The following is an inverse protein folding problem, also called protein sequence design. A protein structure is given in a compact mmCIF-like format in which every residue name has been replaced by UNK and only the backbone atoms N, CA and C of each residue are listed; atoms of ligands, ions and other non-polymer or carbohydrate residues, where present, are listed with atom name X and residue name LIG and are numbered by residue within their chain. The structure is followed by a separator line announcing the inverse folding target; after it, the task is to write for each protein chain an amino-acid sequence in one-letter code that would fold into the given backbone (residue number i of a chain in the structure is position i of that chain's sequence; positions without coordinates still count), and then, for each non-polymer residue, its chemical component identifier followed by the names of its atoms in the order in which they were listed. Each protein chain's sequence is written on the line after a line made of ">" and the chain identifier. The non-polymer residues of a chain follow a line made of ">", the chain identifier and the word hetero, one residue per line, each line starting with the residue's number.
data_IF_971586697093
#
_entry.id   IF_971586697093
#
_cell.length_a   1.000
_cell.length_b   1.000
_cell.length_c   1.000
_cell.angle_alpha   90.00
_cell.angle_beta   90.00
_cell.angle_gamma   90.00
#
_symmetry.space_group_name_H-M   'P 1'
#
loop_
_entity.id
_entity.type
_entity.pdbx_description
1 polymer ?
2 non-polymer ?
3 water ?
#
# COMPACT_ATOMS: atom_id res chain seq x y z
N UNK A 2 18.98 7.99 3.81
CA UNK A 2 18.06 8.96 3.16
C UNK A 2 16.60 8.52 3.29
N UNK A 3 15.70 9.38 2.86
CA UNK A 3 14.27 9.11 2.91
C UNK A 3 13.81 8.62 1.54
N UNK A 4 14.71 7.99 0.78
CA UNK A 4 14.33 7.49 -0.53
C UNK A 4 13.39 6.29 -0.40
N UNK A 5 13.55 5.50 0.66
CA UNK A 5 12.69 4.35 0.83
C UNK A 5 11.35 4.82 1.37
N UNK A 6 11.34 5.92 2.09
CA UNK A 6 10.08 6.45 2.60
C UNK A 6 9.29 7.01 1.41
N UNK A 7 9.94 7.85 0.60
CA UNK A 7 9.25 8.44 -0.55
C UNK A 7 8.88 7.30 -1.49
N UNK A 8 9.70 6.26 -1.51
CA UNK A 8 9.36 5.14 -2.38
C UNK A 8 8.14 4.42 -1.80
N UNK A 9 8.06 4.35 -0.48
CA UNK A 9 6.92 3.69 0.16
C UNK A 9 5.67 4.45 -0.28
N UNK A 10 5.73 5.77 -0.18
CA UNK A 10 4.60 6.59 -0.58
C UNK A 10 4.20 6.39 -2.07
N UNK A 11 5.18 6.18 -2.93
CA UNK A 11 4.93 5.98 -4.36
C UNK A 11 4.15 4.70 -4.64
N UNK A 12 4.49 3.64 -3.93
CA UNK A 12 3.83 2.34 -4.11
C UNK A 12 2.60 2.13 -3.23
N UNK A 13 2.51 2.86 -2.12
CA UNK A 13 1.42 2.62 -1.19
C UNK A 13 0.58 3.75 -0.65
N UNK A 14 0.72 4.96 -1.17
CA UNK A 14 -0.08 6.07 -0.67
C UNK A 14 -0.82 6.80 -1.78
N UNK A 15 -2.12 7.02 -1.59
CA UNK A 15 -2.92 7.75 -2.57
C UNK A 15 -3.96 8.49 -1.76
N UNK A 16 -3.67 9.75 -1.49
CA UNK A 16 -4.52 10.60 -0.65
C UNK A 16 -6.02 10.55 -0.88
N UNK A 17 -6.48 11.08 -2.01
CA UNK A 17 -7.92 11.11 -2.30
C UNK A 17 -8.33 10.51 -3.64
N UNK A 18 -8.46 9.18 -3.72
CA UNK A 18 -8.85 8.56 -4.99
C UNK A 18 -10.31 8.89 -5.26
N UNK A 19 -10.75 8.80 -6.51
CA UNK A 19 -12.15 9.07 -6.81
C UNK A 19 -12.94 7.76 -6.79
N UNK A 20 -12.58 6.84 -7.68
CA UNK A 20 -13.23 5.54 -7.74
C UNK A 20 -12.17 4.53 -7.35
N UNK A 21 -12.53 3.50 -6.60
CA UNK A 21 -11.51 2.53 -6.21
C UNK A 21 -11.85 1.19 -6.85
N UNK A 22 -12.24 1.27 -8.12
CA UNK A 22 -12.61 0.12 -8.94
C UNK A 22 -11.43 -0.41 -9.74
N UNK A 23 -11.67 -1.49 -10.48
CA UNK A 23 -10.64 -2.10 -11.32
C UNK A 23 -9.86 -1.10 -12.14
N UNK A 24 -10.57 -0.20 -12.80
CA UNK A 24 -9.92 0.80 -13.64
C UNK A 24 -9.00 1.68 -12.81
N UNK A 25 -9.39 2.02 -11.59
CA UNK A 25 -8.51 2.85 -10.78
C UNK A 25 -7.17 2.12 -10.60
N UNK A 26 -7.24 0.85 -10.20
CA UNK A 26 -6.02 0.08 -10.02
C UNK A 26 -5.12 0.06 -11.24
N UNK A 27 -5.70 -0.26 -12.40
CA UNK A 27 -4.93 -0.35 -13.63
C UNK A 27 -4.26 0.97 -13.96
N UNK A 28 -4.98 2.06 -13.74
CA UNK A 28 -4.47 3.40 -14.02
C UNK A 28 -3.36 3.82 -13.04
N UNK A 29 -3.60 3.68 -11.73
CA UNK A 29 -2.61 4.08 -10.74
C UNK A 29 -1.40 3.13 -10.71
N UNK A 30 -1.61 1.85 -11.00
CA UNK A 30 -0.47 0.95 -11.01
C UNK A 30 0.50 1.36 -12.13
N UNK A 31 -0.02 1.89 -13.23
CA UNK A 31 0.85 2.32 -14.32
C UNK A 31 1.59 3.59 -13.92
N UNK A 32 0.83 4.58 -13.44
CA UNK A 32 1.39 5.86 -13.02
C UNK A 32 2.47 5.73 -11.95
N UNK A 33 2.33 4.74 -11.07
CA UNK A 33 3.31 4.57 -10.03
C UNK A 33 4.47 3.66 -10.47
N UNK A 34 4.58 3.43 -11.78
CA UNK A 34 5.66 2.59 -12.31
C UNK A 34 5.70 1.15 -11.84
N UNK A 35 4.54 0.58 -11.51
CA UNK A 35 4.48 -0.80 -11.03
C UNK A 35 3.91 -1.74 -12.09
N UNK A 36 4.19 -1.46 -13.36
CA UNK A 36 3.66 -2.29 -14.43
C UNK A 36 4.71 -2.90 -15.36
N UNK A 37 5.99 -2.82 -14.99
CA UNK A 37 7.03 -3.42 -15.81
C UNK A 37 8.15 -3.94 -14.93
N UNK A 38 8.02 -5.18 -14.42
CA UNK A 38 6.87 -6.06 -14.65
C UNK A 38 5.65 -5.71 -13.80
N UNK A 39 4.51 -6.30 -14.15
CA UNK A 39 3.25 -6.09 -13.44
C UNK A 39 3.45 -6.59 -12.01
N UNK A 40 3.25 -5.76 -11.01
CA UNK A 40 3.40 -6.28 -9.65
C UNK A 40 2.16 -7.14 -9.47
N UNK A 41 2.28 -8.30 -8.84
CA UNK A 41 1.12 -9.18 -8.69
C UNK A 41 0.03 -8.67 -7.75
N UNK A 42 0.45 -8.11 -6.63
CA UNK A 42 -0.49 -7.56 -5.66
C UNK A 42 0.15 -6.34 -5.03
N UNK A 43 -0.62 -5.26 -4.96
CA UNK A 43 -0.13 -4.03 -4.35
C UNK A 43 -1.29 -3.29 -3.70
N UNK A 44 -1.06 -2.79 -2.50
CA UNK A 44 -2.11 -2.09 -1.75
C UNK A 44 -1.79 -0.63 -1.53
N UNK A 45 -2.78 0.23 -1.75
CA UNK A 45 -2.62 1.65 -1.56
C UNK A 45 -3.40 2.08 -0.33
N UNK A 46 -2.80 2.92 0.50
CA UNK A 46 -3.46 3.45 1.68
C UNK A 46 -3.97 4.85 1.30
N UNK A 47 -5.18 5.20 1.72
CA UNK A 47 -5.76 6.52 1.41
C UNK A 47 -5.80 7.33 2.70
N UNK A 48 -6.14 8.62 2.61
CA UNK A 48 -6.22 9.43 3.80
C UNK A 48 -5.13 10.46 3.93
N UNK A 49 -4.99 11.01 5.14
CA UNK A 49 -3.98 12.02 5.44
C UNK A 49 -2.67 11.31 5.71
N UNK A 50 -1.58 11.82 5.15
CA UNK A 50 -0.26 11.21 5.30
C UNK A 50 0.27 11.21 6.73
N UNK A 51 -0.08 12.24 7.49
CA UNK A 51 0.38 12.36 8.87
C UNK A 51 -0.01 11.12 9.66
N UNK A 52 -1.18 10.56 9.36
CA UNK A 52 -1.63 9.37 10.07
C UNK A 52 -0.73 8.16 9.80
N UNK A 53 -0.31 8.01 8.55
CA UNK A 53 0.54 6.88 8.19
C UNK A 53 1.93 6.99 8.82
N UNK A 54 2.49 8.19 8.79
CA UNK A 54 3.80 8.42 9.39
C UNK A 54 3.70 8.11 10.88
N UNK A 55 2.58 8.50 11.46
CA UNK A 55 2.33 8.31 12.89
C UNK A 55 2.45 6.85 13.30
N UNK A 56 2.29 5.94 12.35
CA UNK A 56 2.36 4.52 12.68
C UNK A 56 3.68 4.14 13.30
N UNK A 57 4.71 4.94 13.06
CA UNK A 57 6.01 4.62 13.61
C UNK A 57 6.24 5.18 15.01
N UNK A 58 5.28 5.94 15.52
CA UNK A 58 5.38 6.50 16.86
C UNK A 58 4.45 5.67 17.74
N UNK A 59 4.37 6.00 19.02
CA UNK A 59 3.49 5.26 19.92
C UNK A 59 2.04 5.66 19.70
N UNK A 60 1.81 6.92 19.35
CA UNK A 60 0.43 7.36 19.18
C UNK A 60 -0.41 6.72 18.07
N UNK A 61 0.16 5.76 17.34
CA UNK A 61 -0.61 5.05 16.32
C UNK A 61 0.02 3.76 15.82
N UNK A 62 0.74 3.07 16.70
CA UNK A 62 1.37 1.81 16.31
C UNK A 62 1.80 0.91 17.45
N UNK A 63 1.77 -0.40 17.19
CA UNK A 63 2.19 -1.43 18.15
C UNK A 63 3.22 -2.34 17.50
N UNK A 64 4.13 -2.94 18.28
CA UNK A 64 5.13 -3.83 17.68
C UNK A 64 4.37 -4.98 17.03
N UNK A 65 4.92 -5.60 16.01
CA UNK A 65 4.19 -6.69 15.38
C UNK A 65 5.15 -7.75 14.88
N UNK A 66 4.86 -9.00 15.22
CA UNK A 66 5.70 -10.12 14.82
C UNK A 66 7.16 -9.73 15.06
N UNK A 67 8.00 -9.94 14.06
CA UNK A 67 9.41 -9.61 14.17
C UNK A 67 9.72 -8.31 13.43
N UNK A 68 10.06 -7.28 14.19
CA UNK A 68 10.41 -5.96 13.65
C UNK A 68 9.43 -5.28 12.67
N UNK A 69 8.13 -5.53 12.85
CA UNK A 69 7.09 -4.92 12.03
C UNK A 69 6.25 -4.02 12.95
N UNK A 70 5.44 -3.15 12.35
CA UNK A 70 4.58 -2.24 13.10
C UNK A 70 3.14 -2.32 12.58
N UNK A 71 2.17 -2.44 13.48
CA UNK A 71 0.76 -2.48 13.09
C UNK A 71 0.06 -1.27 13.70
N UNK A 72 -0.63 -0.51 12.86
CA UNK A 72 -1.30 0.71 13.31
C UNK A 72 -2.49 0.49 14.24
N UNK A 73 -2.74 1.48 15.09
CA UNK A 73 -3.87 1.42 16.02
C UNK A 73 -5.11 1.86 15.28
N UNK A 74 -4.95 2.85 14.41
CA UNK A 74 -6.09 3.35 13.68
C UNK A 74 -6.27 2.58 12.40
N UNK A 75 -7.49 2.58 11.89
CA UNK A 75 -7.83 1.92 10.64
C UNK A 75 -7.72 2.92 9.51
N UNK A 76 -7.40 2.42 8.32
CA UNK A 76 -7.25 3.27 7.14
C UNK A 76 -8.07 2.69 6.03
N UNK A 77 -8.57 3.55 5.14
CA UNK A 77 -9.26 3.11 3.94
C UNK A 77 -8.11 2.63 3.06
N UNK A 78 -8.30 1.52 2.36
CA UNK A 78 -7.25 1.00 1.50
C UNK A 78 -7.89 0.38 0.26
N UNK A 79 -7.06 0.16 -0.76
CA UNK A 79 -7.51 -0.46 -2.00
C UNK A 79 -6.45 -1.42 -2.46
N UNK A 80 -6.79 -2.70 -2.49
CA UNK A 80 -5.80 -3.68 -2.91
C UNK A 80 -6.00 -4.05 -4.37
N UNK A 81 -4.92 -3.95 -5.13
CA UNK A 81 -4.95 -4.26 -6.55
C UNK A 81 -4.30 -5.61 -6.84
N UNK A 82 -5.13 -6.58 -7.25
CA UNK A 82 -4.68 -7.93 -7.56
C UNK A 82 -4.57 -8.20 -9.06
N UNK A 83 -3.37 -8.53 -9.53
CA UNK A 83 -3.18 -8.81 -10.93
C UNK A 83 -4.09 -9.95 -11.37
N UNK A 84 -4.66 -9.81 -12.56
CA UNK A 84 -5.57 -10.80 -13.12
C UNK A 84 -5.04 -11.09 -14.53
N UNK A 85 -4.76 -12.34 -14.83
CA UNK A 85 -4.20 -12.68 -16.13
C UNK A 85 -2.83 -13.25 -15.83
N UNK A 86 -2.16 -13.83 -16.81
CA UNK A 86 -0.86 -14.41 -16.53
C UNK A 86 0.33 -13.48 -16.57
N UNK A 87 0.74 -13.15 -17.79
CA UNK A 87 1.89 -12.30 -18.07
C UNK A 87 2.31 -11.28 -17.02
N UNK A 88 3.62 -11.16 -16.78
CA UNK A 88 4.17 -10.22 -15.80
C UNK A 88 4.43 -8.89 -16.49
N UNK A 89 4.11 -8.82 -17.79
CA UNK A 89 4.34 -7.61 -18.57
C UNK A 89 3.04 -6.97 -19.09
N UNK A 90 3.07 -5.67 -19.38
CA UNK A 90 1.92 -4.89 -19.88
C UNK A 90 1.21 -5.47 -21.09
N UNK A 91 -0.12 -5.29 -21.18
CA UNK A 91 -0.99 -4.59 -20.22
C UNK A 91 -1.23 -5.39 -18.95
N UNK A 92 -1.24 -4.68 -17.83
CA UNK A 92 -1.47 -5.31 -16.55
C UNK A 92 -2.93 -5.09 -16.18
N UNK A 93 -3.63 -6.20 -16.00
CA UNK A 93 -5.04 -6.20 -15.66
C UNK A 93 -5.18 -6.42 -14.16
N UNK A 94 -5.96 -5.58 -13.49
CA UNK A 94 -6.14 -5.69 -12.04
C UNK A 94 -7.58 -5.69 -11.53
N UNK A 95 -7.81 -6.42 -10.44
CA UNK A 95 -9.13 -6.45 -9.77
C UNK A 95 -8.89 -5.70 -8.45
N UNK A 96 -9.74 -4.72 -8.18
CA UNK A 96 -9.63 -3.92 -6.98
C UNK A 96 -10.57 -4.36 -5.90
N UNK A 97 -10.08 -4.29 -4.67
CA UNK A 97 -10.90 -4.61 -3.52
C UNK A 97 -10.67 -3.48 -2.52
N UNK A 98 -11.73 -2.75 -2.17
CA UNK A 98 -11.58 -1.65 -1.23
C UNK A 98 -11.73 -2.20 0.17
N UNK A 99 -11.05 -1.61 1.14
CA UNK A 99 -11.15 -2.10 2.49
C UNK A 99 -10.93 -1.03 3.53
N UNK A 100 -11.10 -1.42 4.80
CA UNK A 100 -10.91 -0.49 5.91
C UNK A 100 -10.43 -1.25 7.13
N UNK A 101 -9.14 -1.12 7.43
CA UNK A 101 -8.56 -1.80 8.59
C UNK A 101 -7.19 -1.21 8.93
N UNK A 102 -6.56 -1.72 9.99
CA UNK A 102 -5.24 -1.22 10.36
C UNK A 102 -4.24 -1.83 9.38
N UNK A 103 -3.04 -1.26 9.33
CA UNK A 103 -2.02 -1.72 8.41
C UNK A 103 -0.73 -2.13 9.12
N UNK A 104 0.06 -2.96 8.44
CA UNK A 104 1.32 -3.41 8.98
C UNK A 104 2.42 -2.86 8.11
N UNK A 105 3.37 -2.17 8.74
CA UNK A 105 4.49 -1.59 8.01
C UNK A 105 5.82 -1.85 8.70
N UNK A 106 6.92 -1.48 8.03
CA UNK A 106 8.22 -1.58 8.67
C UNK A 106 8.60 -0.10 8.69
N UNK A 107 9.18 0.34 9.79
CA UNK A 107 9.58 1.73 9.94
C UNK A 107 11.10 1.84 9.97
N UNK A 108 11.60 2.99 9.54
CA UNK A 108 13.03 3.23 9.53
C UNK A 108 13.21 4.75 9.69
N UNK A 109 14.02 5.14 10.66
CA UNK A 109 14.26 6.54 10.96
C UNK A 109 12.97 7.30 11.17
N UNK A 110 11.99 6.63 11.78
CA UNK A 110 10.70 7.27 12.03
C UNK A 110 9.72 7.32 10.87
N UNK A 111 10.06 6.70 9.75
CA UNK A 111 9.18 6.77 8.59
C UNK A 111 8.86 5.39 8.05
N UNK A 112 7.63 5.21 7.53
CA UNK A 112 7.21 3.93 6.96
C UNK A 112 8.02 3.66 5.70
N UNK A 113 8.66 2.51 5.60
CA UNK A 113 9.44 2.19 4.40
C UNK A 113 9.10 0.82 3.80
N UNK A 114 8.04 0.20 4.29
CA UNK A 114 7.63 -1.12 3.82
C UNK A 114 6.20 -1.45 4.23
N UNK A 115 5.42 -2.00 3.31
CA UNK A 115 4.05 -2.37 3.60
C UNK A 115 3.98 -3.88 3.53
N UNK A 116 3.54 -4.50 4.61
CA UNK A 116 3.39 -5.95 4.62
C UNK A 116 2.06 -6.33 3.96
N UNK A 117 2.14 -6.77 2.71
CA UNK A 117 0.97 -7.16 1.91
C UNK A 117 0.25 -8.43 2.35
N UNK A 118 0.92 -9.28 3.12
CA UNK A 118 0.29 -10.54 3.53
C UNK A 118 -1.07 -10.33 4.18
N UNK A 119 -1.25 -9.25 4.94
CA UNK A 119 -2.54 -9.04 5.59
C UNK A 119 -3.67 -8.71 4.61
N UNK A 120 -3.32 -8.35 3.38
CA UNK A 120 -4.32 -8.04 2.35
C UNK A 120 -4.25 -9.14 1.31
N UNK A 121 -3.25 -10.00 1.47
CA UNK A 121 -3.00 -11.10 0.55
C UNK A 121 -4.12 -12.11 0.51
N UNK A 122 -4.74 -12.22 -0.67
CA UNK A 122 -5.82 -13.15 -0.92
C UNK A 122 -5.85 -13.35 -2.44
N UNK A 123 -5.67 -14.59 -2.91
CA UNK A 123 -5.67 -14.89 -4.35
C UNK A 123 -6.82 -14.25 -5.15
X LIG B 1 7.23 -2.95 0.04
X LIG B 1 8.66 -2.91 0.49
X LIG B 1 6.39 -2.21 0.99
X LIG B 1 7.11 -2.30 -1.28
X LIG B 1 6.75 -4.48 -0.06
X LIG B 1 5.40 -5.12 -0.58
X LIG B 1 5.60 -5.67 -1.99
X LIG B 1 4.98 -6.25 0.35
X LIG B 1 4.33 -4.05 -0.61
#
# INVERSE_FOLDING_TARGET
>A
XDNSRYTHFLTQHYDAKPQGRDDRYCESIMRRRGLTSPCKDINTFIHGNKRSIKAICENKNGNPHRENLRISKSSFQVTTCKLHGGSPWPPCQYRATAGFRNVVVACENGLPVHLDQSIFRRP
>B hetero
1 POP P1 O1 O2 O3 O P2 O4 O5 O6
#
